data_IF_614111659541
#
_entry.id   IF_614111659541
#
_cell.length_a   1.000
_cell.length_b   1.000
_cell.length_c   1.000
_cell.angle_alpha   90.00
_cell.angle_beta   90.00
_cell.angle_gamma   90.00
#
_symmetry.space_group_name_H-M   'P 1'
#
loop_
_entity.id
_entity.type
_entity.pdbx_description
1 polymer ?
#
# COMPACT_ATOMS: atom_id res chain seq x y z
N UNK A 1 -30.12 -8.90 -41.16
CA UNK A 1 -31.68 -7.86 -41.18
C UNK A 1 -31.85 -8.13 -39.60
N UNK A 2 -31.96 -6.91 -39.02
CA UNK A 2 -32.08 -5.58 -38.72
C UNK A 2 -32.15 -5.00 -37.45
N UNK A 3 -31.78 -4.00 -36.68
CA UNK A 3 -31.41 -3.91 -35.02
C UNK A 3 -32.14 -2.73 -34.58
N UNK A 4 -32.90 -2.67 -32.87
CA UNK A 4 -33.29 -1.91 -32.08
C UNK A 4 -33.76 -2.23 -31.02
N UNK A 5 -32.90 -1.89 -30.25
CA UNK A 5 -34.01 -0.75 -29.12
C UNK A 5 -32.43 -0.32 -28.22
N UNK A 6 -32.68 0.99 -28.30
CA UNK A 6 -31.93 2.20 -27.55
C UNK A 6 -32.93 2.40 -26.62
N UNK A 7 -32.77 2.80 -25.34
CA UNK A 7 -32.99 3.62 -23.94
C UNK A 7 -31.73 4.00 -23.02
N UNK A 8 -30.96 4.81 -22.62
CA UNK A 8 -30.80 4.98 -21.38
C UNK A 8 -31.49 6.12 -20.47
N UNK A 9 -31.96 5.22 -19.40
CA UNK A 9 -32.80 5.91 -18.55
C UNK A 9 -32.13 6.68 -17.48
N UNK A 10 -32.11 8.25 -17.99
CA UNK A 10 -31.52 8.79 -16.66
C UNK A 10 -32.28 9.23 -15.80
N UNK A 11 -32.25 9.31 -14.77
CA UNK A 11 -32.55 9.98 -13.30
C UNK A 11 -32.10 10.82 -12.81
N UNK A 12 -32.50 12.37 -12.50
CA UNK A 12 -31.39 13.24 -12.37
C UNK A 12 -31.98 13.67 -10.81
N UNK A 13 -31.33 13.37 -9.76
CA UNK A 13 -30.97 14.78 -8.57
C UNK A 13 -31.55 14.21 -7.18
N UNK A 14 -31.78 14.43 -6.54
CA UNK A 14 -31.17 15.94 -5.71
C UNK A 14 -29.74 16.41 -5.19
N UNK A 15 -29.42 17.70 -4.96
CA UNK A 15 -28.47 18.11 -4.41
C UNK A 15 -29.06 18.50 -3.04
N UNK A 16 -28.32 18.33 -1.79
CA UNK A 16 -28.85 18.44 -0.34
C UNK A 16 -27.58 18.96 0.36
N UNK A 17 -27.69 20.53 0.02
CA UNK A 17 -26.56 21.24 0.84
C UNK A 17 -27.30 21.79 2.06
N UNK A 18 -26.77 21.56 3.45
CA UNK A 18 -27.33 22.04 4.78
C UNK A 18 -25.96 22.45 5.81
N UNK A 19 -25.31 23.55 6.09
CA UNK A 19 -24.38 24.58 6.20
C UNK A 19 -23.91 24.20 7.55
N UNK A 20 -22.78 24.83 7.68
CA UNK A 20 -21.62 25.18 8.64
C UNK A 20 -22.40 25.77 10.02
N UNK A 21 -22.17 24.94 11.32
CA UNK A 21 -21.50 26.56 12.20
C UNK A 21 -21.60 25.25 13.56
N UNK A 22 -19.98 25.14 14.16
CA UNK A 22 -20.23 25.76 15.97
C UNK A 22 -18.94 25.16 16.07
N UNK A 23 -17.91 26.33 16.26
CA UNK A 23 -16.22 26.07 16.57
C UNK A 23 -16.61 26.21 18.13
N UNK A 24 -15.96 24.91 18.74
CA UNK A 24 -15.46 24.95 20.18
C UNK A 24 -13.95 24.52 20.54
N UNK A 25 -13.60 25.71 20.46
CA UNK A 25 -11.74 25.97 21.20
C UNK A 25 -12.38 25.79 22.31
N UNK A 26 -10.67 25.45 22.82
CA UNK A 26 -10.39 24.02 23.24
C UNK A 26 -10.24 24.18 25.38
N UNK A 27 -10.83 23.18 26.20
CA UNK A 27 -10.70 23.41 27.58
C UNK A 27 -9.30 22.52 27.59
N UNK A 28 -8.07 23.39 27.86
CA UNK A 28 -7.09 23.17 28.32
C UNK A 28 -6.60 22.01 29.68
N UNK A 29 -6.47 20.80 29.29
CA UNK A 29 -5.50 20.01 30.41
C UNK A 29 -4.47 19.84 30.33
N UNK A 30 -4.32 20.24 31.74
CA UNK A 30 -2.58 20.48 32.35
C UNK A 30 -1.57 19.25 31.70
N UNK A 31 -0.46 19.75 31.27
CA UNK A 31 0.29 18.80 30.79
C UNK A 31 1.30 18.53 32.48
N UNK A 32 0.91 17.16 32.84
CA UNK A 32 2.19 16.56 33.34
C UNK A 32 2.89 15.77 32.79
N UNK A 33 4.67 16.15 33.51
CA UNK A 33 5.63 16.18 32.78
C UNK A 33 5.75 14.02 33.14
N UNK A 34 5.51 13.53 32.38
CA UNK A 34 5.80 11.96 32.74
C UNK A 34 7.84 12.14 32.42
N UNK A 35 8.32 11.56 33.29
CA UNK A 35 9.47 11.38 32.97
C UNK A 35 9.64 10.51 31.91
N UNK A 36 9.92 10.45 30.31
CA UNK A 36 10.27 9.30 29.40
C UNK A 36 11.76 9.10 30.37
N UNK A 37 11.78 7.77 30.28
CA UNK A 37 12.97 7.05 30.80
C UNK A 37 12.81 6.39 28.96
N UNK A 38 13.94 6.72 28.92
CA UNK A 38 14.41 6.37 27.31
C UNK A 38 15.14 5.16 27.42
N UNK A 39 14.32 3.81 26.87
CA UNK A 39 14.45 2.79 26.84
C UNK A 39 13.77 2.15 25.43
N UNK A 40 14.30 1.57 25.31
CA UNK A 40 13.76 0.20 23.42
C UNK A 40 13.75 1.24 22.35
N UNK A 41 14.41 1.15 21.28
CA UNK A 41 14.03 1.36 20.17
C UNK A 41 15.45 0.04 19.64
N UNK A 42 15.18 -0.77 19.60
CA UNK A 42 15.93 -1.87 19.07
C UNK A 42 15.07 -3.46 18.12
N UNK A 43 13.54 -3.49 18.63
CA UNK A 43 13.12 -4.33 17.77
C UNK A 43 12.26 -4.43 16.67
N UNK A 44 12.25 -3.01 15.77
CA UNK A 44 11.69 -3.01 14.99
C UNK A 44 12.40 -3.66 13.48
N UNK A 45 13.84 -3.71 13.60
CA UNK A 45 15.08 -3.55 12.29
C UNK A 45 15.05 -5.70 12.69
N UNK A 46 15.11 -6.00 13.47
CA UNK A 46 14.91 -7.58 13.84
C UNK A 46 13.53 -8.34 12.90
N UNK A 47 12.51 -7.83 12.83
CA UNK A 47 11.39 -7.67 12.74
C UNK A 47 11.26 -7.66 11.45
N UNK A 48 11.69 -6.93 10.49
CA UNK A 48 12.10 -6.21 9.06
C UNK A 48 12.68 -7.19 8.40
N UNK A 49 13.95 -7.82 8.98
CA UNK A 49 15.10 -8.96 8.40
C UNK A 49 14.36 -10.02 8.48
N UNK A 50 13.36 -10.41 9.60
CA UNK A 50 13.16 -11.65 9.87
C UNK A 50 12.12 -12.16 8.85
N UNK A 51 10.77 -10.86 8.67
CA UNK A 51 9.91 -11.13 7.73
C UNK A 51 10.13 -11.32 6.13
N UNK A 52 11.46 -10.47 5.74
CA UNK A 52 12.34 -10.85 4.55
C UNK A 52 12.96 -12.03 4.03
N UNK A 53 13.70 -13.18 5.03
CA UNK A 53 14.05 -13.91 5.05
C UNK A 53 13.36 -14.84 5.19
N UNK A 54 11.93 -15.19 5.43
CA UNK A 54 10.81 -15.84 5.64
C UNK A 54 10.00 -16.06 4.30
N UNK A 55 9.54 -15.04 3.54
CA UNK A 55 9.23 -14.64 2.86
C UNK A 55 9.88 -15.30 1.75
N UNK A 56 11.56 -15.28 1.42
CA UNK A 56 12.30 -15.36 0.31
C UNK A 56 13.00 -16.97 0.54
N UNK A 57 12.13 -17.66 1.73
CA UNK A 57 12.24 -19.39 1.98
C UNK A 57 10.63 -19.64 1.48
N UNK A 58 10.16 -19.17 1.67
CA UNK A 58 8.49 -19.08 1.06
C UNK A 58 8.84 -19.47 -0.77
N UNK A 59 8.69 -18.28 -1.12
CA UNK A 59 9.21 -18.35 -2.62
C UNK A 59 10.23 -19.74 -2.73
N UNK A 60 10.82 -19.98 -2.39
CA UNK A 60 11.72 -20.99 -2.98
C UNK A 60 11.13 -22.30 -2.70
N UNK A 61 10.39 -22.62 -1.54
CA UNK A 61 9.38 -23.86 -1.42
C UNK A 61 8.32 -23.31 -3.00
N UNK A 62 8.12 -22.77 -2.83
CA UNK A 62 6.67 -22.61 -4.09
C UNK A 62 7.00 -22.78 -5.03
N UNK A 63 8.87 -22.20 -5.39
CA UNK A 63 9.48 -22.71 -6.92
C UNK A 63 9.68 -23.95 -6.96
N UNK A 64 10.28 -24.77 -5.89
CA UNK A 64 10.56 -26.07 -5.74
C UNK A 64 9.09 -27.01 -6.42
N UNK A 65 7.80 -26.37 -5.40
CA UNK A 65 6.97 -27.33 -5.78
C UNK A 65 6.17 -27.06 -7.01
N UNK A 66 6.19 -25.50 -7.75
CA UNK A 66 6.08 -25.39 -9.16
C UNK A 66 6.80 -26.30 -10.20
N UNK A 67 8.19 -26.13 -9.78
CA UNK A 67 8.74 -27.26 -10.86
C UNK A 67 8.32 -28.75 -10.43
N UNK A 68 8.24 -29.22 -9.45
CA UNK A 68 7.48 -30.89 -9.14
C UNK A 68 6.43 -30.95 -9.52
N UNK A 69 5.57 -30.17 -9.70
CA UNK A 69 4.32 -29.88 -10.62
C UNK A 69 4.14 -30.02 -11.86
N UNK A 70 5.30 -29.50 -12.64
CA UNK A 70 5.61 -29.32 -13.88
C UNK A 70 5.86 -30.38 -14.48
N UNK A 71 6.91 -30.57 -13.44
CA UNK A 71 7.22 -32.35 -14.14
C UNK A 71 6.78 -33.43 -14.15
N UNK A 72 5.51 -33.52 -12.91
CA UNK A 72 4.62 -34.59 -13.03
C UNK A 72 3.40 -34.62 -13.63
N UNK A 73 2.86 -33.42 -13.93
CA UNK A 73 1.64 -33.05 -14.35
C UNK A 73 1.70 -32.49 -16.22
N UNK A 74 3.52 -32.03 -15.91
CA UNK A 74 3.58 -31.57 -17.58
C UNK A 74 3.57 -29.88 -17.61
N UNK A 75 4.22 -29.16 -18.11
CA UNK A 75 4.68 -28.24 -17.90
C UNK A 75 3.46 -26.70 -18.46
N UNK A 76 2.48 -27.66 -19.25
CA UNK A 76 1.40 -26.93 -19.88
C UNK A 76 -0.33 -27.16 -18.91
N UNK A 77 0.14 -28.16 -18.21
CA UNK A 77 -1.18 -28.42 -16.98
C UNK A 77 -1.76 -27.33 -16.36
N UNK A 78 -3.32 -27.34 -16.01
CA UNK A 78 -3.66 -26.45 -15.07
C UNK A 78 -2.97 -26.62 -13.69
N UNK A 79 -2.73 -28.02 -13.24
CA UNK A 79 -2.14 -27.78 -11.71
C UNK A 79 -0.05 -27.45 -12.04
N UNK A 80 0.13 -27.17 -13.01
CA UNK A 80 1.15 -26.58 -13.23
C UNK A 80 1.33 -24.85 -13.13
N UNK A 81 0.31 -24.19 -14.02
CA UNK A 81 -0.27 -22.90 -13.75
C UNK A 81 -0.39 -22.09 -12.62
N UNK A 82 -1.25 -22.84 -11.77
CA UNK A 82 -2.01 -22.69 -10.52
C UNK A 82 -0.66 -22.47 -9.80
N UNK A 83 0.62 -23.63 -9.68
CA UNK A 83 1.88 -23.51 -9.00
C UNK A 83 2.71 -22.28 -9.35
N UNK A 84 2.69 -21.83 -10.43
CA UNK A 84 3.04 -20.64 -10.76
C UNK A 84 2.68 -19.54 -10.05
N UNK A 85 1.16 -19.25 -10.59
CA UNK A 85 0.61 -18.10 -10.04
C UNK A 85 0.63 -18.27 -8.42
N UNK A 86 1.08 -19.12 -7.65
CA UNK A 86 1.11 -18.99 -6.26
C UNK A 86 2.95 -18.52 -6.12
N UNK A 87 3.77 -18.48 -6.63
CA UNK A 87 5.21 -17.96 -7.23
C UNK A 87 4.98 -16.59 -7.56
N UNK A 88 4.39 -16.28 -8.47
CA UNK A 88 3.80 -14.79 -8.91
C UNK A 88 3.25 -13.67 -7.93
N UNK A 89 2.14 -14.71 -6.80
CA UNK A 89 1.80 -13.93 -5.51
C UNK A 89 2.40 -13.77 -4.64
N UNK A 90 3.78 -14.36 -4.63
CA UNK A 90 4.63 -14.09 -3.35
C UNK A 90 5.67 -13.63 -3.64
N UNK A 91 6.00 -13.63 -4.87
CA UNK A 91 6.78 -12.65 -5.55
C UNK A 91 6.42 -11.25 -5.37
N UNK A 92 5.11 -10.79 -6.08
CA UNK A 92 4.73 -9.69 -6.26
C UNK A 92 4.50 -9.06 -4.53
N UNK A 93 3.99 -9.41 -3.23
CA UNK A 93 4.29 -9.50 -2.28
C UNK A 93 5.36 -8.95 -2.04
N UNK A 94 6.61 -9.74 -2.00
CA UNK A 94 7.81 -9.30 -1.56
C UNK A 94 8.68 -7.94 -2.50
N UNK A 95 8.32 -7.73 -3.39
CA UNK A 95 8.21 -6.49 -4.15
C UNK A 95 7.63 -5.34 -3.33
N UNK A 96 6.09 -5.80 -3.31
CA UNK A 96 5.27 -4.58 -2.71
C UNK A 96 5.79 -4.32 -1.11
N UNK A 97 6.44 -5.05 -0.06
CA UNK A 97 7.21 -4.98 1.01
C UNK A 97 8.43 -4.45 0.96
N UNK A 98 9.32 -4.99 -0.38
CA UNK A 98 10.82 -3.96 -0.51
C UNK A 98 10.39 -2.80 -0.98
N UNK A 99 9.30 -2.52 -1.76
CA UNK A 99 9.06 -0.73 -2.29
C UNK A 99 8.30 0.34 -1.05
N UNK A 100 7.67 -0.74 -0.05
CA UNK A 100 7.41 -0.12 1.45
C UNK A 100 8.43 0.54 2.30
N UNK A 101 9.80 -0.58 1.89
CA UNK A 101 10.65 -0.30 3.33
C UNK A 101 11.58 0.75 2.28
N UNK A 102 11.68 1.03 0.80
CA UNK A 102 12.79 1.67 0.00
C UNK A 102 11.89 2.70 -0.57
N UNK A 103 10.66 3.15 0.19
CA UNK A 103 9.87 4.67 0.31
C UNK A 103 11.01 5.67 0.86
N UNK A 104 12.04 5.82 -0.40
CA UNK A 104 12.83 7.19 -0.40
C UNK A 104 12.05 8.23 -0.59
N UNK A 105 11.37 8.71 0.54
CA UNK A 105 10.38 10.32 -0.23
C UNK A 105 11.65 11.18 -1.32
N UNK A 106 11.22 11.66 -2.72
CA UNK A 106 11.88 11.68 -3.22
C UNK A 106 12.36 13.37 -2.71
N UNK A 107 13.68 13.59 -2.83
CA UNK A 107 14.45 14.08 -2.08
C UNK A 107 13.98 15.64 -1.94
N UNK A 108 13.18 16.38 -2.92
CA UNK A 108 11.87 17.27 -3.53
C UNK A 108 10.76 17.03 -2.51
N UNK A 109 10.21 16.35 -1.79
CA UNK A 109 9.09 15.77 -1.41
C UNK A 109 9.25 16.11 -0.02
N UNK A 110 10.63 15.92 0.58
CA UNK A 110 11.26 16.07 1.27
C UNK A 110 11.32 17.81 2.03
N UNK A 111 12.06 18.35 1.19
CA UNK A 111 12.09 19.52 1.03
C UNK A 111 10.99 20.50 0.92
N UNK A 112 9.92 20.27 0.34
CA UNK A 112 8.63 20.72 0.56
C UNK A 112 7.54 20.41 1.11
N UNK A 113 8.03 19.57 2.25
CA UNK A 113 7.06 19.52 3.50
C UNK A 113 7.96 20.27 4.03
N UNK A 114 9.19 21.00 4.50
CA UNK A 114 9.53 21.31 5.39
C UNK A 114 9.75 23.32 4.83
N UNK A 115 9.50 23.22 3.46
CA UNK A 115 9.36 24.59 3.07
C UNK A 115 7.96 24.73 2.29
N UNK A 116 6.99 24.79 2.61
CA UNK A 116 6.00 24.70 1.35
C UNK A 116 5.90 25.93 0.93
N UNK A 117 6.21 27.34 1.39
CA UNK A 117 6.24 28.24 0.26
C UNK A 117 7.78 28.81 -0.37
N UNK A 118 8.69 27.47 -0.64
CA UNK A 118 10.08 28.17 -1.38
C UNK A 118 8.74 27.50 -3.20
N UNK A 119 9.98 28.52 -3.87
CA UNK A 119 9.66 28.58 -5.20
C UNK A 119 9.86 27.34 -5.65
N UNK A 120 10.48 26.20 -5.66
CA UNK A 120 10.17 25.00 -6.10
C UNK A 120 8.80 24.44 -5.28
N UNK A 121 8.28 24.40 -4.15
CA UNK A 121 7.67 24.04 -3.32
C UNK A 121 5.93 24.59 -3.82
N UNK A 122 6.03 25.81 -4.03
CA UNK A 122 4.64 26.90 -4.24
C UNK A 122 3.64 26.03 -5.22
N UNK A 123 2.41 25.18 -4.99
CA UNK A 123 1.68 24.82 -5.30
C UNK A 123 0.27 25.51 -5.28
N UNK A 124 -0.29 26.10 -6.60
CA UNK A 124 -1.50 26.86 -6.84
C UNK A 124 -3.01 26.27 -6.83
N UNK A 125 -3.39 26.13 -6.02
CA UNK A 125 -5.24 25.58 -6.70
C UNK A 125 -5.59 26.53 -7.47
N UNK A 126 -6.03 26.18 -9.11
CA UNK A 126 -6.90 26.79 -9.85
C UNK A 126 -8.04 27.12 -9.79
#
# INVERSE_FOLDING_TARGET
MSPAFVAPIGTLLPSGRVPSRSTFRPSSRLAVPHPQIALRRRAGALHSLHMSETMSDRIQEAIDHAKNASEKYGKSSAEAKVAWDVVEELEAERSHQADKKSVKQDPLDEYCKDAPDADECRVYED
#
